data_IF_049518487917
#
_entry.id   IF_049518487917
#
_cell.length_a   1.000
_cell.length_b   1.000
_cell.length_c   1.000
_cell.angle_alpha   90.00
_cell.angle_beta   90.00
_cell.angle_gamma   90.00
#
_symmetry.space_group_name_H-M   'P 1'
#
loop_
_entity.id
_entity.type
_entity.pdbx_description
1 polymer ?
#
# COMPACT_ATOMS: atom_id res chain seq x y z
N UNK A 1 17.90 0.00 28.63
CA UNK A 1 18.77 0.70 28.95
C UNK A 1 17.06 1.85 28.38
N UNK A 2 17.09 2.76 29.26
CA UNK A 2 16.29 3.98 28.60
C UNK A 2 16.91 4.77 27.81
N UNK A 3 16.02 5.76 27.49
CA UNK A 3 16.03 6.61 26.48
C UNK A 3 16.90 7.75 26.94
N UNK A 4 17.45 7.85 26.19
CA UNK A 4 18.44 8.59 26.89
C UNK A 4 18.23 10.14 25.51
N UNK A 5 17.47 11.57 26.06
CA UNK A 5 17.86 12.53 25.40
C UNK A 5 18.87 13.35 24.79
N UNK A 6 19.11 12.96 23.44
CA UNK A 6 20.71 13.75 22.85
C UNK A 6 20.76 15.41 22.45
N UNK A 7 21.31 15.72 22.34
CA UNK A 7 21.56 17.11 21.72
C UNK A 7 22.13 16.77 20.25
N UNK A 8 22.09 17.20 19.40
CA UNK A 8 23.03 17.70 18.10
C UNK A 8 23.15 18.94 17.97
N UNK A 9 24.47 19.43 18.34
CA UNK A 9 24.93 20.70 18.56
C UNK A 9 26.05 20.93 17.76
N UNK A 10 26.03 21.92 16.39
CA UNK A 10 27.30 22.31 15.88
C UNK A 10 27.71 23.86 16.28
N UNK A 11 28.76 23.75 16.75
CA UNK A 11 29.74 24.87 17.38
C UNK A 11 31.00 25.31 16.62
N UNK A 12 30.55 26.73 16.05
CA UNK A 12 31.53 27.45 15.46
C UNK A 12 32.68 27.83 16.44
N UNK A 13 33.93 27.86 16.45
CA UNK A 13 35.09 27.82 17.12
C UNK A 13 35.16 29.97 17.05
N UNK A 14 35.10 30.35 15.89
CA UNK A 14 35.23 31.61 15.49
C UNK A 14 33.58 32.33 15.12
N UNK A 15 33.47 33.50 15.07
CA UNK A 15 32.32 34.70 14.86
C UNK A 15 32.33 33.74 13.08
N UNK A 16 31.50 33.34 12.51
CA UNK A 16 31.05 33.26 11.57
C UNK A 16 29.92 32.61 10.86
N UNK A 17 29.66 32.53 9.53
CA UNK A 17 28.05 32.12 8.74
C UNK A 17 28.31 30.40 8.10
N UNK A 18 27.52 29.23 8.81
CA UNK A 18 27.54 28.18 8.29
C UNK A 18 26.18 27.73 7.57
N UNK A 19 26.19 27.40 6.71
CA UNK A 19 24.95 26.46 5.81
C UNK A 19 25.20 25.17 5.91
N UNK A 20 23.95 24.93 6.77
CA UNK A 20 23.67 23.45 6.38
C UNK A 20 23.08 22.84 5.85
N UNK A 21 23.11 22.21 4.72
CA UNK A 21 22.04 21.41 3.91
C UNK A 21 21.46 20.35 4.06
N UNK A 22 22.27 19.64 4.61
CA UNK A 22 21.60 18.09 5.57
C UNK A 22 22.41 17.59 6.55
N UNK A 23 21.52 17.22 6.94
CA UNK A 23 22.09 16.05 8.44
C UNK A 23 20.93 14.95 8.53
N UNK A 24 21.95 13.88 9.02
CA UNK A 24 20.99 13.10 9.21
C UNK A 24 22.17 11.93 10.05
N UNK A 25 21.45 11.50 10.97
CA UNK A 25 21.54 10.67 11.94
C UNK A 25 21.39 9.71 12.11
N UNK A 26 21.72 8.34 11.87
CA UNK A 26 21.70 6.89 11.95
C UNK A 26 22.55 6.13 13.08
N UNK A 27 21.75 5.38 13.04
CA UNK A 27 22.18 4.37 14.24
C UNK A 27 23.71 3.45 13.82
N UNK A 28 24.44 3.12 14.62
CA UNK A 28 25.46 2.24 14.47
C UNK A 28 25.04 0.72 13.77
N UNK A 29 25.93 -0.02 13.08
CA UNK A 29 25.49 -0.88 12.45
C UNK A 29 24.71 -2.21 13.24
N UNK A 30 24.41 -2.09 14.10
CA UNK A 30 23.51 -2.92 15.63
C UNK A 30 22.80 -2.72 15.66
N UNK A 31 22.02 -1.12 14.99
CA UNK A 31 20.40 -0.94 14.68
C UNK A 31 20.51 -0.47 13.64
N UNK A 32 20.83 -1.21 12.22
CA UNK A 32 20.53 -1.12 11.03
C UNK A 32 20.22 -2.59 10.35
N UNK A 33 19.15 -2.40 9.71
CA UNK A 33 18.55 -3.48 9.20
C UNK A 33 19.46 -3.86 7.98
N UNK A 34 20.14 -5.30 8.22
CA UNK A 34 21.34 -5.65 6.90
C UNK A 34 22.17 -4.83 6.65
N UNK A 35 22.64 -3.94 7.22
CA UNK A 35 23.17 -2.92 7.11
C UNK A 35 23.24 -2.02 6.31
N UNK A 36 21.58 -1.84 6.30
CA UNK A 36 21.53 -0.05 5.38
C UNK A 36 21.03 0.60 5.86
N UNK A 37 20.95 1.75 5.96
CA UNK A 37 20.66 3.15 6.52
C UNK A 37 19.46 3.23 6.78
N UNK A 38 18.70 2.34 7.51
CA UNK A 38 17.14 1.85 7.61
C UNK A 38 17.56 0.80 9.30
N UNK A 39 16.50 1.96 9.94
CA UNK A 39 16.34 1.64 11.41
C UNK A 39 15.93 -0.42 11.47
N UNK A 40 16.85 -0.91 12.57
CA UNK A 40 16.27 -2.28 12.22
C UNK A 40 14.65 -2.58 12.97
N UNK A 41 14.48 -1.73 14.28
CA UNK A 41 13.45 -2.12 14.48
C UNK A 41 11.91 -1.60 13.82
N UNK A 42 12.14 -0.70 12.92
CA UNK A 42 11.49 -0.24 11.92
C UNK A 42 11.21 -1.15 11.01
N UNK A 43 12.19 -1.65 10.36
CA UNK A 43 12.05 -2.53 9.35
C UNK A 43 11.73 -3.89 9.60
N UNK A 44 11.94 -4.36 11.04
CA UNK A 44 11.30 -5.72 11.82
C UNK A 44 10.07 -5.43 12.33
N UNK A 45 9.69 -4.19 12.40
CA UNK A 45 7.75 -3.62 12.44
C UNK A 45 7.29 -3.97 11.38
N UNK A 46 7.66 -3.12 10.21
CA UNK A 46 6.87 -3.25 9.06
C UNK A 46 6.81 -5.03 8.53
N UNK A 47 8.24 -5.54 8.43
CA UNK A 47 8.04 -6.99 8.39
C UNK A 47 6.75 -7.82 9.08
N UNK A 48 6.75 -7.46 10.39
CA UNK A 48 5.99 -8.47 11.65
C UNK A 48 4.70 -7.98 11.14
N UNK A 49 3.93 -6.71 10.79
CA UNK A 49 2.72 -5.97 10.31
C UNK A 49 2.33 -6.76 9.10
N UNK A 50 3.23 -7.73 8.80
CA UNK A 50 2.84 -8.34 7.21
C UNK A 50 2.66 -7.66 5.75
N UNK A 51 3.09 -6.86 5.93
CA UNK A 51 3.73 -6.04 4.66
C UNK A 51 4.36 -6.96 3.64
N UNK A 52 3.83 -7.30 2.41
CA UNK A 52 4.54 -8.07 1.18
C UNK A 52 4.66 -7.11 -0.01
N UNK A 53 4.36 -6.04 -0.03
CA UNK A 53 4.10 -4.90 -1.22
C UNK A 53 4.38 -3.24 -0.48
N UNK A 54 5.41 -2.54 -0.69
CA UNK A 54 5.43 -1.16 -0.35
C UNK A 54 5.63 -0.13 -1.63
N UNK A 55 4.79 0.63 -1.78
CA UNK A 55 4.87 2.12 -2.70
C UNK A 55 5.54 3.16 -2.65
N UNK A 56 6.30 3.81 -3.06
CA UNK A 56 6.75 5.02 -2.11
C UNK A 56 6.77 5.74 -3.38
N UNK A 57 6.60 7.32 -3.07
CA UNK A 57 6.00 8.71 -4.08
C UNK A 57 5.17 9.21 -3.26
N UNK A 58 4.14 9.11 -4.05
CA UNK A 58 2.77 9.63 -3.39
C UNK A 58 2.84 11.11 -3.54
N UNK A 59 1.88 12.14 -2.80
CA UNK A 59 2.36 13.43 -3.33
C UNK A 59 3.83 14.23 -3.59
N UNK A 60 4.94 13.24 -2.51
CA UNK A 60 5.96 13.63 -3.04
C UNK A 60 6.65 13.92 -4.49
N UNK A 61 6.13 12.66 -5.63
CA UNK A 61 6.33 12.54 -7.07
C UNK A 61 5.91 13.84 -7.39
N UNK A 62 4.76 14.55 -7.76
CA UNK A 62 4.43 15.32 -8.20
C UNK A 62 5.01 16.92 -7.85
N UNK A 63 6.24 16.86 -7.29
CA UNK A 63 7.18 18.03 -6.74
C UNK A 63 7.96 18.17 -8.21
N UNK A 64 8.01 19.39 -8.66
CA UNK A 64 8.85 19.83 -9.67
C UNK A 64 10.65 19.28 -9.93
N UNK A 65 11.25 19.18 -8.27
CA UNK A 65 12.02 18.99 -8.47
C UNK A 65 12.40 17.11 -8.05
N UNK A 66 11.41 16.36 -7.86
CA UNK A 66 11.57 15.27 -7.50
C UNK A 66 11.93 14.67 -8.82
N UNK A 67 12.95 14.05 -8.98
CA UNK A 67 13.87 14.07 -9.85
C UNK A 67 14.84 12.62 -9.79
N UNK A 68 14.27 11.90 -10.51
CA UNK A 68 15.15 10.27 -10.37
C UNK A 68 16.91 10.71 -10.17
N UNK A 69 17.23 11.29 -11.06
CA UNK A 69 18.76 11.41 -11.44
C UNK A 69 19.56 12.27 -10.18
N UNK A 70 18.67 12.89 -9.40
CA UNK A 70 19.03 13.84 -8.08
C UNK A 70 19.34 12.57 -7.01
N UNK A 71 18.74 11.54 -7.04
CA UNK A 71 18.18 10.40 -6.01
C UNK A 71 19.89 9.51 -5.81
N UNK A 72 20.60 9.51 -6.66
CA UNK A 72 21.67 8.43 -7.19
C UNK A 72 22.68 9.34 -6.52
N UNK A 73 23.78 8.65 -6.08
CA UNK A 73 25.12 9.37 -5.91
C UNK A 73 25.52 9.11 -4.45
N UNK A 74 26.44 9.72 -3.80
CA UNK A 74 26.45 9.74 -2.95
C UNK A 74 25.89 10.86 -1.77
N UNK A 75 25.02 10.32 -0.89
CA UNK A 75 24.37 11.04 -0.35
C UNK A 75 24.12 12.32 0.14
N UNK A 76 25.12 12.59 0.92
CA UNK A 76 25.38 14.11 1.20
C UNK A 76 25.65 15.57 -0.42
N UNK A 77 25.61 14.82 -1.44
CA UNK A 77 25.47 15.18 -2.28
C UNK A 77 24.49 15.47 -2.82
N UNK A 78 23.52 14.68 -3.14
CA UNK A 78 22.08 14.98 -3.37
C UNK A 78 21.13 15.81 -2.94
N UNK A 79 20.59 16.39 -3.93
CA UNK A 79 20.21 18.09 -3.88
C UNK A 79 18.82 18.15 -2.99
N UNK A 80 18.68 18.98 -1.83
CA UNK A 80 17.45 19.15 -1.09
C UNK A 80 16.42 19.34 -2.39
N UNK A 81 14.86 19.22 -2.18
CA UNK A 81 13.99 20.33 -3.06
C UNK A 81 12.60 20.52 -2.18
N UNK A 82 11.78 21.25 -2.76
CA UNK A 82 10.25 21.60 -1.91
C UNK A 82 9.48 20.59 -2.57
N UNK A 83 8.85 19.86 -1.23
CA UNK A 83 7.94 18.94 -1.30
C UNK A 83 6.59 19.86 -1.17
N UNK A 84 5.47 18.59 -2.02
CA UNK A 84 4.10 18.93 -1.99
C UNK A 84 3.71 19.09 0.15
N UNK A 85 4.41 18.46 0.84
CA UNK A 85 3.67 17.98 2.38
C UNK A 85 5.12 18.82 3.22
N UNK A 86 6.13 18.83 2.77
CA UNK A 86 7.36 19.24 3.10
C UNK A 86 8.28 20.43 2.40
N UNK A 87 8.39 21.63 2.70
CA UNK A 87 9.45 22.26 1.83
C UNK A 87 11.03 22.56 1.95
N UNK A 88 11.06 21.20 2.80
CA UNK A 88 12.54 21.26 3.42
C UNK A 88 13.07 19.65 3.10
N UNK A 89 12.08 18.93 1.77
CA UNK A 89 12.77 17.63 1.63
C UNK A 89 13.94 17.43 1.29
N UNK A 90 14.23 16.51 1.33
CA UNK A 90 16.09 15.85 1.49
C UNK A 90 16.16 14.09 0.12
N UNK A 91 16.89 14.48 -0.65
CA UNK A 91 17.18 13.41 -1.55
C UNK A 91 18.00 12.41 -0.30
N UNK A 92 18.13 12.57 0.51
CA UNK A 92 18.94 11.71 1.92
C UNK A 92 18.31 10.45 2.09
N UNK A 93 17.26 9.86 1.57
CA UNK A 93 16.95 8.52 1.44
C UNK A 93 15.94 8.74 0.54
N UNK A 94 15.95 7.56 -0.87
CA UNK A 94 15.72 8.31 -2.02
C UNK A 94 15.23 6.69 -2.84
N UNK A 95 14.53 6.79 -3.71
CA UNK A 95 14.07 5.64 -4.70
C UNK A 95 15.10 4.30 -4.43
N UNK A 96 16.20 4.67 -4.81
CA UNK A 96 17.54 3.80 -4.76
C UNK A 96 17.73 2.76 -3.28
N UNK A 97 17.48 3.57 -2.38
CA UNK A 97 17.15 3.55 -0.75
C UNK A 97 16.25 2.38 -0.55
N UNK A 98 15.17 2.58 -1.21
CA UNK A 98 13.95 2.17 -0.92
C UNK A 98 13.80 1.00 -1.50
N UNK A 99 14.41 0.72 -3.17
CA UNK A 99 14.46 -0.12 -3.65
C UNK A 99 15.39 -1.45 -2.71
N UNK A 100 16.57 -0.90 -2.52
CA UNK A 100 17.17 -1.77 -1.50
C UNK A 100 16.70 -2.52 -0.50
N UNK A 101 16.20 -1.40 0.29
CA UNK A 101 14.85 -2.04 1.44
C UNK A 101 14.27 -3.02 1.26
N UNK A 102 13.67 -3.28 0.26
CA UNK A 102 12.42 -3.98 -0.52
C UNK A 102 13.04 -4.86 -0.64
N UNK A 103 14.31 -4.93 -1.39
CA UNK A 103 15.05 -6.20 -1.82
C UNK A 103 15.31 -7.01 -0.56
N UNK A 104 16.22 -6.07 0.55
CA UNK A 104 16.69 -6.70 1.38
C UNK A 104 15.25 -7.28 2.51
N UNK A 105 14.79 -6.65 2.69
CA UNK A 105 12.92 -6.96 3.37
C UNK A 105 12.43 -7.88 2.90
N UNK A 106 11.71 -8.45 1.38
CA UNK A 106 11.68 -9.37 0.63
C UNK A 106 9.91 -8.71 0.32
N UNK A 107 10.16 -7.41 -0.38
CA UNK A 107 9.23 -6.86 -0.50
C UNK A 107 8.74 -6.37 -1.83
N UNK A 108 7.68 -6.88 -2.45
CA UNK A 108 7.44 -5.68 -3.53
C UNK A 108 7.61 -4.77 -3.61
N UNK A 109 8.45 -3.80 -4.97
CA UNK A 109 8.49 -2.13 -4.84
C UNK A 109 7.79 -1.68 -5.55
N UNK A 110 7.39 -1.04 -5.45
CA UNK A 110 6.12 -0.10 -6.80
C UNK A 110 7.05 1.46 -6.28
N UNK A 111 8.23 1.82 -6.89
CA UNK A 111 8.64 3.37 -7.03
C UNK A 111 7.81 3.77 -7.82
N UNK A 112 7.11 5.21 -7.45
CA UNK A 112 6.40 5.68 -7.77
C UNK A 112 7.10 7.46 -8.68
N UNK A 113 7.12 7.69 -10.00
CA UNK A 113 8.34 8.93 -10.67
C UNK A 113 7.02 10.14 -11.18
N UNK A 114 7.76 11.46 -11.34
CA UNK A 114 7.33 12.36 -11.44
C UNK A 114 6.92 12.28 -12.84
N UNK A 115 5.87 12.22 -14.03
CA UNK A 115 5.17 12.05 -14.46
C UNK A 115 5.59 13.35 -15.65
N UNK A 116 6.28 14.72 -15.15
CA UNK A 116 7.33 15.35 -16.13
C UNK A 116 8.21 14.76 -16.11
N UNK A 117 9.16 13.46 -16.36
CA UNK A 117 10.51 13.06 -16.26
C UNK A 117 10.10 13.17 -18.05
N UNK A 118 11.48 13.46 -18.68
CA UNK A 118 11.53 13.14 -20.01
C UNK A 118 11.35 11.75 -20.50
N UNK A 119 11.00 11.29 -21.47
CA UNK A 119 10.92 9.71 -21.70
C UNK A 119 12.42 9.34 -21.91
N UNK A 120 13.62 10.21 -22.43
CA UNK A 120 14.83 9.56 -22.13
C UNK A 120 15.35 9.61 -20.73
N UNK A 121 15.00 10.22 -19.88
CA UNK A 121 15.23 10.05 -18.36
C UNK A 121 14.80 8.91 -17.68
N UNK A 122 13.36 8.26 -18.49
CA UNK A 122 12.59 7.15 -17.48
C UNK A 122 13.07 5.99 -18.33
N UNK A 123 13.94 5.90 -19.58
CA UNK A 123 14.48 5.15 -20.42
C UNK A 123 16.21 4.59 -19.34
N UNK A 124 16.25 5.70 -19.37
CA UNK A 124 18.09 5.75 -18.06
C UNK A 124 17.13 5.23 -16.74
N UNK A 125 16.31 5.98 -16.09
CA UNK A 125 16.16 5.15 -14.84
C UNK A 125 15.97 3.11 -14.99
N UNK A 126 15.01 2.93 -16.29
CA UNK A 126 15.30 1.51 -16.45
C UNK A 126 16.23 0.53 -16.42
N UNK A 127 17.09 1.18 -17.16
CA UNK A 127 18.42 0.89 -17.57
C UNK A 127 19.07 0.62 -16.14
N UNK A 128 18.74 1.73 -15.42
CA UNK A 128 19.57 1.95 -13.65
C UNK A 128 18.91 0.82 -13.31
N UNK A 129 17.54 0.37 -13.22
CA UNK A 129 17.35 -0.42 -12.27
C UNK A 129 17.53 -1.82 -12.43
N UNK A 130 17.38 -1.92 -14.08
CA UNK A 130 17.27 -3.52 -14.81
C UNK A 130 18.53 -3.82 -15.93
N UNK A 131 18.98 -3.09 -16.00
CA UNK A 131 20.00 -3.28 -17.18
C UNK A 131 21.37 -3.49 -16.34
N UNK A 132 22.24 -4.49 -17.74
CA UNK A 132 22.96 -5.33 -16.99
C UNK A 132 24.36 -4.31 -16.59
N UNK A 133 25.02 -5.05 -15.79
CA UNK A 133 26.27 -3.71 -14.98
C UNK A 133 27.48 -3.25 -16.10
N UNK A 134 27.46 -4.21 -17.19
CA UNK A 134 27.98 -3.56 -18.13
C UNK A 134 27.56 -2.50 -19.06
N UNK A 135 26.37 -2.09 -18.81
CA UNK A 135 25.61 -1.06 -19.50
C UNK A 135 26.09 0.32 -19.53
N UNK A 136 25.40 1.53 -19.69
CA UNK A 136 26.05 2.95 -18.90
C UNK A 136 25.18 3.14 -17.64
N UNK A 137 23.78 3.14 -17.56
CA UNK A 137 23.51 3.08 -16.33
C UNK A 137 23.63 1.87 -15.23
N UNK A 138 23.62 0.62 -15.98
CA UNK A 138 23.93 -0.33 -15.01
C UNK A 138 25.66 -0.40 -15.14
N UNK A 139 26.36 0.05 -14.93
CA UNK A 139 27.56 0.63 -14.22
C UNK A 139 27.48 1.62 -13.39
N UNK A 140 26.71 2.34 -13.35
CA UNK A 140 26.36 4.03 -12.56
C UNK A 140 25.75 3.39 -11.43
N UNK A 141 24.42 2.12 -11.40
CA UNK A 141 24.39 1.60 -10.15
C UNK A 141 25.14 0.48 -9.72
N UNK A 142 25.74 0.18 -10.23
CA UNK A 142 27.23 -1.17 -9.98
C UNK A 142 28.29 0.10 -9.04
N UNK A 143 28.54 1.19 -9.43
CA UNK A 143 29.50 2.17 -8.76
C UNK A 143 28.43 2.99 -7.49
N UNK A 144 27.35 3.13 -7.39
CA UNK A 144 26.55 2.98 -6.39
C UNK A 144 26.28 2.10 -5.45
N UNK A 145 27.28 0.82 -5.98
CA UNK A 145 27.05 -0.10 -4.47
C UNK A 145 26.22 -1.57 -5.13
N UNK A 146 24.94 -1.47 -6.07
CA UNK A 146 24.08 -2.26 -6.40
C UNK A 146 24.75 -3.19 -7.91
N UNK A 147 25.72 -4.12 -7.96
CA UNK A 147 25.95 -4.59 -9.37
C UNK A 147 25.06 -5.48 -9.72
N UNK A 148 23.79 -6.07 -9.11
CA UNK A 148 22.78 -7.00 -9.79
C UNK A 148 21.63 -5.81 -10.21
N UNK A 149 21.09 -6.17 -11.09
CA UNK A 149 19.75 -5.51 -11.61
C UNK A 149 18.54 -5.66 -10.54
N UNK A 150 17.70 -5.11 -10.06
CA UNK A 150 16.87 -4.83 -9.33
C UNK A 150 15.67 -6.25 -9.76
N UNK A 151 15.87 -6.15 -10.89
CA UNK A 151 14.25 -6.63 -11.48
C UNK A 151 13.13 -6.29 -10.92
N UNK A 152 13.14 -5.01 -11.00
CA UNK A 152 12.14 -3.85 -10.86
C UNK A 152 10.94 -4.63 -12.19
N UNK A 153 9.48 -4.67 -11.48
CA UNK A 153 8.47 -5.46 -12.14
C UNK A 153 7.25 -4.26 -12.55
N UNK A 154 7.28 -3.15 -11.80
CA UNK A 154 6.29 -2.07 -11.69
C UNK A 154 6.74 -0.75 -11.20
N UNK A 155 6.25 0.31 -12.35
CA UNK A 155 6.72 1.61 -12.44
C UNK A 155 5.68 2.13 -12.30
N UNK A 156 5.20 3.13 -11.16
CA UNK A 156 4.10 4.03 -11.35
C UNK A 156 4.54 5.59 -12.17
N UNK A 157 3.82 6.14 -12.42
CA UNK A 157 3.72 7.36 -13.31
C UNK A 157 3.10 8.42 -12.78
N UNK A 158 3.25 9.14 -12.02
CA UNK A 158 2.70 10.57 -11.26
C UNK A 158 1.66 10.31 -9.84
N UNK A 159 1.46 10.91 -9.33
CA UNK A 159 0.29 10.57 -8.32
C UNK A 159 -0.73 11.16 -8.10
N UNK A 160 -2.37 10.70 -7.79
CA UNK A 160 -3.35 11.30 -8.04
C UNK A 160 -3.36 12.63 -9.02
N UNK A 161 -2.79 11.82 -10.58
CA UNK A 161 -2.96 12.37 -11.82
C UNK A 161 -4.36 12.84 -12.41
N UNK A 162 -4.51 13.30 -13.09
CA UNK A 162 -5.36 14.45 -13.84
C UNK A 162 -5.24 13.35 -14.83
N UNK A 163 -6.31 12.50 -15.35
CA UNK A 163 -5.79 11.61 -16.53
C UNK A 163 -6.55 11.80 -17.22
N UNK A 164 -6.29 13.05 -18.31
CA UNK A 164 -6.58 13.77 -19.54
C UNK A 164 -5.36 13.93 -20.62
N UNK A 165 -6.22 14.44 -21.60
CA UNK A 165 -5.17 14.70 -22.98
C UNK A 165 -4.00 14.97 -22.65
N UNK A 166 -3.95 15.95 -21.56
CA UNK A 166 -1.98 16.57 -21.22
C UNK A 166 -1.43 15.16 -20.23
N UNK A 167 -2.27 14.63 -19.69
CA UNK A 167 -1.24 13.21 -19.14
C UNK A 167 -0.90 11.84 -19.85
N UNK A 168 -1.52 12.51 -21.02
CA UNK A 168 -1.92 10.83 -21.93
C UNK A 168 -0.71 11.40 -23.18
N UNK A 169 -0.61 12.40 -23.04
CA UNK A 169 0.55 13.45 -24.14
C UNK A 169 2.01 13.12 -23.48
N UNK A 170 2.23 12.88 -22.24
CA UNK A 170 3.20 12.81 -21.23
C UNK A 170 4.10 11.14 -21.46
N UNK A 171 2.48 10.78 -20.44
CA UNK A 171 2.23 9.08 -20.43
C UNK A 171 2.92 8.33 -21.85
N UNK A 172 2.64 8.37 -22.73
CA UNK A 172 2.70 7.67 -24.63
C UNK A 172 3.74 7.88 -24.09
N UNK A 173 5.01 9.43 -24.36
CA UNK A 173 6.20 8.97 -24.61
C UNK A 173 7.00 8.19 -23.22
N UNK A 174 6.75 8.39 -22.21
CA UNK A 174 7.31 7.78 -21.56
C UNK A 174 6.89 6.28 -21.42
N UNK A 175 6.09 5.70 -21.43
CA UNK A 175 5.79 4.33 -21.74
C UNK A 175 6.71 3.78 -23.20
N UNK A 176 6.65 4.69 -24.10
CA UNK A 176 7.20 3.63 -25.57
C UNK A 176 8.87 3.91 -24.64
N UNK A 177 9.39 4.68 -24.30
CA UNK A 177 11.10 4.83 -24.03
C UNK A 177 10.97 3.42 -22.48
N UNK A 178 10.16 3.18 -21.53
CA UNK A 178 10.37 2.63 -21.03
C UNK A 178 10.33 1.18 -21.50
N UNK A 179 9.40 0.53 -22.37
CA UNK A 179 8.64 -0.51 -22.64
C UNK A 179 9.92 -0.81 -24.18
N UNK A 180 10.67 -0.46 -24.78
CA UNK A 180 11.56 -0.35 -25.57
C UNK A 180 13.16 -1.20 -24.76
N UNK A 181 13.38 -0.29 -23.73
CA UNK A 181 14.69 -0.91 -22.96
C UNK A 181 14.03 -2.12 -22.24
N UNK A 182 12.87 -2.01 -21.22
CA UNK A 182 12.72 -3.17 -20.82
C UNK A 182 10.61 -3.59 -20.92
N UNK A 183 10.30 -4.30 -21.78
CA UNK A 183 9.47 -4.48 -22.42
C UNK A 183 8.27 -5.67 -21.18
N UNK A 184 9.06 -5.84 -20.12
CA UNK A 184 8.65 -6.93 -18.74
C UNK A 184 7.82 -5.98 -17.47
N UNK A 185 8.26 -4.44 -18.12
CA UNK A 185 7.89 -3.38 -17.16
C UNK A 185 6.14 -3.16 -16.97
N UNK A 186 5.45 -3.44 -16.09
CA UNK A 186 4.14 -3.08 -15.88
C UNK A 186 3.85 -1.73 -15.62
N UNK A 187 3.59 -0.67 -16.48
CA UNK A 187 3.35 0.76 -15.65
C UNK A 187 1.93 1.23 -15.26
N UNK A 188 2.50 1.71 -14.12
CA UNK A 188 0.49 1.99 -13.45
C UNK A 188 0.56 3.83 -13.58
N UNK A 189 -0.56 3.67 -13.94
CA UNK A 189 -1.03 4.89 -14.48
C UNK A 189 -1.42 5.84 -12.60
N UNK A 190 -0.98 6.87 -12.36
CA UNK A 190 -1.38 7.30 -10.70
C UNK A 190 -2.53 8.02 -11.18
N UNK A 191 -3.36 7.18 -11.09
CA UNK A 191 -5.19 8.00 -10.91
C UNK A 191 -5.83 8.48 -10.31
N UNK A 192 -6.50 8.43 -9.72
CA UNK A 192 -7.18 9.37 -8.61
C UNK A 192 -8.56 8.49 -7.64
N UNK A 193 -9.28 8.98 -7.11
CA UNK A 193 -10.46 8.44 -6.56
C UNK A 193 -11.62 8.58 -7.24
N UNK A 194 -12.64 7.84 -7.20
CA UNK A 194 -13.86 7.81 -7.99
C UNK A 194 -14.78 7.57 -7.09
N UNK A 195 -15.44 8.50 -6.46
CA UNK A 195 -16.75 8.61 -5.35
C UNK A 195 -17.86 8.21 -6.19
N UNK A 196 -18.23 8.39 -7.21
CA UNK A 196 -19.62 7.99 -7.68
C UNK A 196 -19.62 7.11 -8.75
N UNK A 197 -20.70 6.55 -8.89
CA UNK A 197 -21.24 5.50 -10.13
C UNK A 197 -20.74 6.18 -11.28
N UNK A 198 -19.63 5.26 -12.15
CA UNK A 198 -19.42 5.94 -13.76
C UNK A 198 -20.44 4.83 -14.38
N UNK A 199 -21.67 5.93 -14.82
CA UNK A 199 -22.64 5.29 -15.72
C UNK A 199 -22.61 5.00 -17.46
N UNK A 200 -21.74 6.66 -17.73
CA UNK A 200 -21.47 6.43 -19.13
C UNK A 200 -19.95 6.93 -18.71
N UNK A 201 -18.82 6.25 -19.32
CA UNK A 201 -17.48 6.62 -19.19
C UNK A 201 -16.66 7.82 -19.78
N UNK A 202 -17.41 8.07 -20.94
CA UNK A 202 -17.22 9.45 -21.19
C UNK A 202 -18.13 10.64 -20.85
N UNK A 203 -18.93 10.57 -20.21
CA UNK A 203 -19.40 11.42 -19.29
C UNK A 203 -19.96 11.40 -18.36
N UNK A 204 -19.15 11.61 -17.22
CA UNK A 204 -19.62 11.75 -15.24
C UNK A 204 -19.07 12.93 -14.66
N UNK A 205 -19.32 12.70 -13.38
CA UNK A 205 -19.35 13.17 -12.47
C UNK A 205 -18.38 13.08 -11.09
N UNK A 206 -18.07 13.58 -10.36
CA UNK A 206 -17.70 12.76 -9.03
C UNK A 206 -16.14 12.14 -8.72
N UNK A 207 -15.30 12.39 -9.97
CA UNK A 207 -13.80 12.15 -9.60
C UNK A 207 -12.92 13.29 -9.07
N UNK A 208 -12.29 12.68 -8.23
CA UNK A 208 -11.74 13.98 -6.84
C UNK A 208 -10.87 14.62 -7.88
N UNK A 209 -9.68 14.52 -9.29
CA UNK A 209 -9.22 14.60 -10.08
C UNK A 209 -10.43 15.91 -10.93
N UNK A 210 -11.62 16.50 -10.68
CA UNK A 210 -12.06 16.83 -11.70
C UNK A 210 -12.08 16.31 -13.12
N UNK A 211 -11.73 15.29 -13.24
CA UNK A 211 -12.17 14.86 -14.77
C UNK A 211 -13.32 14.54 -15.09
N UNK A 212 -13.96 14.67 -16.24
CA UNK A 212 -15.08 13.71 -16.71
C UNK A 212 -15.56 12.70 -17.39
N UNK A 213 -14.49 12.36 -18.15
CA UNK A 213 -14.28 11.00 -18.98
C UNK A 213 -13.33 10.38 -18.89
N UNK A 214 -13.18 8.88 -19.22
CA UNK A 214 -11.96 8.46 -19.06
C UNK A 214 -11.02 8.20 -21.02
N UNK A 215 -11.33 8.75 -21.80
CA UNK A 215 -10.97 8.99 -22.75
C UNK A 215 -9.31 8.58 -23.14
N UNK A 216 -8.69 9.65 -22.15
CA UNK A 216 -7.33 9.19 -21.80
C UNK A 216 -7.00 7.50 -21.50
N UNK A 217 -7.77 6.90 -20.55
CA UNK A 217 -7.80 5.88 -20.16
C UNK A 217 -7.48 5.00 -21.26
N UNK A 218 -8.61 5.35 -21.60
CA UNK A 218 -9.22 4.49 -23.39
C UNK A 218 -7.50 4.57 -24.51
N UNK A 219 -7.10 5.57 -24.54
CA UNK A 219 -6.23 5.76 -25.39
C UNK A 219 -4.72 4.62 -24.22
N UNK A 220 -4.52 4.94 -23.30
CA UNK A 220 -3.37 3.82 -22.52
C UNK A 220 -3.29 2.66 -23.13
N UNK A 221 -5.28 2.47 -22.44
CA UNK A 221 -5.32 0.56 -23.21
C UNK A 221 -5.10 -0.01 -24.19
N UNK A 222 -5.46 1.44 -25.34
CA UNK A 222 -4.91 1.04 -26.81
C UNK A 222 -3.46 0.79 -27.09
N UNK A 223 -2.75 1.69 -26.15
CA UNK A 223 -1.57 2.09 -26.68
C UNK A 223 -0.85 0.57 -26.05
N UNK A 224 -1.00 0.28 -24.98
CA UNK A 224 -0.75 -1.28 -24.05
C UNK A 224 -0.75 -2.43 -24.93
N UNK A 225 -2.29 -2.18 -25.72
CA UNK A 225 -2.85 -3.35 -26.97
C UNK A 225 -1.63 -3.13 -27.64
N UNK A 226 -1.80 -2.13 -28.32
CA UNK A 226 -0.99 -2.35 -29.53
C UNK A 226 0.51 -2.63 -29.63
N UNK A 227 1.29 -2.55 -28.23
CA UNK A 227 2.42 -3.06 -27.75
C UNK A 227 2.46 -4.26 -27.36
N UNK A 228 1.32 -4.96 -27.18
CA UNK A 228 1.28 -6.53 -26.73
C UNK A 228 1.67 -6.15 -24.82
N UNK A 229 1.53 -5.33 -24.68
CA UNK A 229 2.01 -4.67 -22.66
C UNK A 229 0.85 -5.16 -21.98
N UNK A 230 1.12 -4.54 -20.59
CA UNK A 230 -0.12 -4.91 -19.71
C UNK A 230 0.33 -3.59 -19.22
N UNK A 231 -1.15 -2.42 -18.56
CA UNK A 231 -0.75 -1.30 -18.10
C UNK A 231 -1.99 -1.39 -16.75
N UNK A 232 -1.52 -1.20 -15.67
CA UNK A 232 -2.35 -1.01 -14.43
C UNK A 232 -2.75 0.64 -13.85
N UNK A 233 -3.81 0.28 -13.18
CA UNK A 233 -4.11 1.98 -13.23
C UNK A 233 -4.49 1.74 -11.04
N UNK A 234 -4.20 2.78 -10.42
CA UNK A 234 -4.18 3.56 -8.78
C UNK A 234 -5.23 4.26 -9.12
N UNK A 235 -5.80 3.40 -8.01
CA UNK A 235 -7.04 4.17 -7.13
C UNK A 235 -6.94 4.53 -6.18
N UNK A 236 -7.57 5.62 -5.59
CA UNK A 236 -7.08 5.86 -3.40
C UNK A 236 -8.69 5.57 -3.06
N UNK A 237 -8.63 5.28 -2.40
CA UNK A 237 -10.09 5.06 -1.78
C UNK A 237 -9.97 5.59 -0.07
N UNK A 238 -10.86 6.52 0.37
CA UNK A 238 -11.28 6.83 1.49
C UNK A 238 -11.36 5.83 2.77
N UNK A 239 -11.11 5.77 3.42
CA UNK A 239 -11.21 4.63 4.57
C UNK A 239 -11.30 5.19 6.11
N UNK A 240 -12.21 6.30 5.95
CA UNK A 240 -12.51 7.11 7.41
C UNK A 240 -13.17 6.31 8.38
N UNK A 241 -14.31 5.83 8.40
CA UNK A 241 -15.20 5.44 8.73
C UNK A 241 -15.44 3.83 8.38
N UNK A 242 -15.80 3.23 9.22
CA UNK A 242 -16.28 1.52 10.24
C UNK A 242 -17.08 1.22 8.35
N UNK A 243 -17.71 2.07 7.88
CA UNK A 243 -18.26 1.46 6.58
C UNK A 243 -17.78 2.28 5.35
N UNK A 244 -16.81 2.35 4.36
CA UNK A 244 -16.33 2.50 3.66
C UNK A 244 -17.46 2.47 2.07
N UNK A 245 -17.45 3.09 1.33
CA UNK A 245 -18.01 3.37 -0.16
C UNK A 245 -17.27 2.94 -1.45
N UNK A 246 -17.42 1.90 -1.73
CA UNK A 246 -16.27 1.17 -2.74
C UNK A 246 -17.42 1.71 -4.00
N UNK A 247 -18.86 1.75 -4.10
CA UNK A 247 -19.32 1.82 -5.50
C UNK A 247 -18.85 2.93 -6.49
N UNK A 248 -18.00 3.64 -6.46
CA UNK A 248 -17.03 4.47 -7.38
C UNK A 248 -16.39 3.85 -7.63
N UNK A 249 -15.20 3.10 -6.98
CA UNK A 249 -14.03 2.52 -7.27
C UNK A 249 -14.57 1.38 -8.11
N UNK A 250 -15.23 0.38 -7.79
CA UNK A 250 -16.25 -0.78 -8.69
C UNK A 250 -16.63 -0.67 -9.67
N UNK A 251 -16.96 0.29 -10.30
CA UNK A 251 -18.19 1.35 -11.49
C UNK A 251 -16.85 1.27 -11.90
N UNK A 252 -15.83 2.59 -11.61
CA UNK A 252 -14.10 2.51 -12.68
C UNK A 252 -13.90 1.55 -12.73
N UNK A 253 -13.65 0.12 -12.17
CA UNK A 253 -13.44 -0.94 -12.84
C UNK A 253 -13.79 -1.37 -13.77
N UNK A 254 -15.27 -1.39 -13.51
CA UNK A 254 -16.14 -1.97 -14.81
C UNK A 254 -16.38 -1.25 -15.78
N UNK A 255 -16.02 0.21 -15.62
CA UNK A 255 -16.15 0.87 -17.05
C UNK A 255 -14.33 0.37 -17.69
N UNK A 256 -13.29 0.65 -16.84
CA UNK A 256 -12.26 -0.15 -17.80
C UNK A 256 -12.22 -1.01 -18.35
N UNK A 257 -12.99 -2.32 -17.59
CA UNK A 257 -13.31 -3.61 -18.25
C UNK A 257 -13.74 -3.31 -19.86
N UNK A 258 -14.97 -2.09 -19.95
CA UNK A 258 -15.76 -2.73 -21.09
C UNK A 258 -14.35 -1.17 -22.41
N UNK A 259 -14.08 -0.76 -21.25
CA UNK A 259 -13.02 -0.05 -22.53
C UNK A 259 -12.09 -0.78 -23.25
N UNK A 260 -11.25 -1.79 -22.60
CA UNK A 260 -10.14 -2.46 -22.69
C UNK A 260 -10.06 -2.92 -23.69
N UNK A 261 -11.57 -3.54 -24.84
CA UNK A 261 -11.12 -3.93 -26.06
C UNK A 261 -9.69 -5.28 -26.14
N UNK A 262 -9.73 -6.05 -24.86
CA UNK A 262 -8.75 -6.95 -25.22
C UNK A 262 -7.39 -6.29 -24.43
N UNK A 263 -6.98 -5.47 -24.21
CA UNK A 263 -5.86 -4.76 -23.50
C UNK A 263 -5.66 -5.26 -22.41
N UNK A 264 -4.38 -5.92 -21.58
CA UNK A 264 -4.54 -6.57 -20.81
C UNK A 264 -3.88 -5.21 -19.43
N UNK A 265 -5.33 -5.42 -18.17
CA UNK A 265 -4.86 -4.40 -17.65
C UNK A 265 -5.24 -4.89 -15.97
N UNK A 266 -4.92 -4.12 -15.26
CA UNK A 266 -5.60 -3.98 -13.95
C UNK A 266 -5.64 -2.75 -13.11
N UNK A 267 -6.82 -2.84 -11.80
CA UNK A 267 -6.76 -1.87 -11.16
C UNK A 267 -5.99 -2.33 -9.85
N UNK A 268 -5.49 -1.14 -9.37
CA UNK A 268 -5.13 -1.78 -7.85
C UNK A 268 -5.11 -0.14 -6.88
N UNK A 269 -5.18 -0.52 -5.89
CA UNK A 269 -5.46 0.39 -5.03
C UNK A 269 -3.83 0.67 -3.82
N UNK A 270 -3.38 2.11 -4.48
CA UNK A 270 -2.11 2.27 -3.03
C UNK A 270 -2.21 3.11 -2.42
N UNK A 271 -3.49 3.70 -2.25
CA UNK A 271 -3.46 4.26 -0.79
C UNK A 271 -5.54 4.22 -0.14
N UNK A 272 -5.25 3.76 0.52
CA UNK A 272 -6.49 3.45 1.60
C UNK A 272 -6.01 5.00 2.69
N UNK A 273 -6.97 5.73 2.77
CA UNK A 273 -6.32 7.07 3.14
C UNK A 273 -8.27 7.60 3.85
N UNK A 274 -7.25 8.17 5.26
CA UNK A 274 -8.12 8.26 6.28
C UNK A 274 -7.46 9.49 7.60
N UNK A 275 -7.95 10.69 7.95
CA UNK A 275 -7.48 11.82 8.84
C UNK A 275 -7.04 11.09 10.19
N UNK A 276 -7.43 9.40 10.11
CA UNK A 276 -7.12 8.90 11.80
C UNK A 276 -6.64 7.62 11.41
N UNK A 277 -6.07 7.04 12.68
CA UNK A 277 -5.21 5.90 13.12
C UNK A 277 -6.25 4.60 13.55
N UNK A 278 -7.28 5.15 14.22
CA UNK A 278 -8.48 4.52 14.99
C UNK A 278 -8.46 3.37 14.73
N UNK A 279 -9.37 2.56 15.67
CA UNK A 279 -9.64 1.26 15.39
C UNK A 279 -11.08 1.06 14.03
N UNK A 280 -11.67 2.62 13.79
CA UNK A 280 -13.05 2.96 12.89
C UNK A 280 -12.32 2.77 11.93
N UNK A 281 -10.55 2.85 11.56
CA UNK A 281 -10.29 2.78 10.18
C UNK A 281 -9.81 1.18 10.32
N UNK A 282 -9.17 0.84 11.21
CA UNK A 282 -9.19 -0.91 11.12
C UNK A 282 -10.06 -1.71 10.15
N UNK A 283 -11.74 -1.56 10.81
CA UNK A 283 -12.29 -1.81 10.35
C UNK A 283 -12.98 -1.31 8.67
N UNK A 284 -12.74 0.00 8.34
CA UNK A 284 -12.76 -0.11 7.30
C UNK A 284 -12.00 -0.33 6.05
N UNK A 285 -10.53 -0.49 6.68
CA UNK A 285 -9.66 -0.91 5.79
C UNK A 285 -9.87 -2.76 5.67
N UNK A 286 -10.41 -3.28 6.47
CA UNK A 286 -10.80 -4.53 6.83
C UNK A 286 -11.52 -4.81 5.67
N UNK A 287 -13.06 -4.13 5.63
CA UNK A 287 -14.00 -4.07 5.11
C UNK A 287 -13.58 -3.85 3.29
N UNK A 288 -12.55 -2.96 3.18
CA UNK A 288 -12.18 -2.59 2.21
C UNK A 288 -11.02 -3.81 1.17
N UNK A 289 -10.48 -4.47 2.19
CA UNK A 289 -9.47 -5.34 1.44
C UNK A 289 -10.92 -6.47 1.26
N UNK A 290 -11.45 -7.05 1.93
CA UNK A 290 -12.80 -7.92 1.87
C UNK A 290 -13.52 -8.12 0.36
N UNK A 291 -13.59 -6.76 0.21
CA UNK A 291 -14.32 -6.23 -0.91
C UNK A 291 -13.70 -6.29 -2.05
N UNK A 292 -12.10 -6.12 -2.05
CA UNK A 292 -11.59 -6.21 -2.84
C UNK A 292 -10.66 -7.94 -3.27
N UNK A 293 -10.83 -8.63 -2.33
CA UNK A 293 -10.81 -10.03 -2.30
C UNK A 293 -11.59 -10.78 -3.24
N UNK A 294 -12.95 -10.66 -2.61
CA UNK A 294 -14.26 -10.89 -3.65
C UNK A 294 -14.39 -10.52 -4.88
N UNK A 295 -13.65 -9.48 -5.31
CA UNK A 295 -14.23 -8.78 -6.41
C UNK A 295 -12.89 -9.33 -7.59
N UNK A 296 -11.53 -9.72 -6.82
CA UNK A 296 -10.35 -10.77 -7.36
C UNK A 296 -9.68 -9.93 -8.94
N UNK A 297 -10.29 -8.54 -8.95
CA UNK A 297 -9.84 -8.11 -10.41
C UNK A 297 -8.90 -6.77 -9.41
N UNK A 298 -8.54 -6.80 -8.54
CA UNK A 298 -7.48 -5.61 -7.46
C UNK A 298 -6.62 -6.56 -6.67
N UNK A 299 -5.28 -6.69 -7.88
CA UNK A 299 -4.44 -7.31 -7.31
C UNK A 299 -3.51 -7.42 -6.09
N UNK A 300 -3.32 -5.85 -5.86
CA UNK A 300 -2.94 -5.36 -4.73
C UNK A 300 -3.52 -4.26 -4.30
N UNK A 301 -3.99 -3.87 -2.74
CA UNK A 301 -4.54 -3.36 -1.66
C UNK A 301 -2.90 -2.51 -0.23
N UNK A 302 -2.78 -1.19 -0.83
CA UNK A 302 -2.14 -1.03 0.71
C UNK A 302 -2.91 0.50 0.68
N UNK A 303 -2.39 0.66 2.41
CA UNK A 303 -2.60 1.58 3.27
C UNK A 303 -2.01 2.35 3.13
N UNK A 304 -2.20 3.95 3.23
CA UNK A 304 -1.20 5.10 3.75
C UNK A 304 -1.37 5.12 4.63
N UNK A 305 -0.45 6.09 5.68
CA UNK A 305 0.76 5.68 5.84
C UNK A 305 1.36 4.39 6.09
N UNK A 306 2.08 3.66 5.69
CA UNK A 306 2.46 2.05 6.36
C UNK A 306 3.30 2.72 7.41
N UNK A 307 3.92 3.61 7.85
CA UNK A 307 4.99 4.21 8.64
C UNK A 307 4.70 5.65 8.93
N UNK A 308 4.58 6.33 10.36
CA UNK A 308 4.28 7.38 10.73
C UNK A 308 5.09 7.80 12.08
N UNK A 309 5.94 8.88 12.08
CA UNK A 309 6.73 9.00 13.27
C UNK A 309 5.60 9.83 14.43
N UNK A 310 5.48 9.19 15.81
CA UNK A 310 4.47 9.93 16.48
C UNK A 310 4.85 11.34 16.79
N UNK A 311 3.84 12.08 16.71
CA UNK A 311 3.58 13.11 17.44
C UNK A 311 4.39 14.52 16.21
N UNK A 312 4.45 13.91 14.97
CA UNK A 312 4.32 14.19 13.69
C UNK A 312 3.34 13.96 13.01
N UNK A 313 2.38 14.60 12.84
CA UNK A 313 0.74 15.11 12.05
C UNK A 313 1.02 16.66 11.65
N UNK A 314 1.96 16.85 10.77
CA UNK A 314 2.21 18.16 10.04
C UNK A 314 1.81 18.45 9.10
N UNK A 315 0.92 17.96 8.35
CA UNK A 315 0.29 17.24 6.78
C UNK A 315 -0.93 17.72 7.11
N UNK A 316 -1.57 16.94 8.06
CA UNK A 316 -3.21 16.85 8.66
C UNK A 316 -3.63 15.53 8.48
N UNK A 317 -2.66 14.86 7.60
CA UNK A 317 -3.26 13.04 7.69
C UNK A 317 -2.15 12.20 8.70
N UNK A 318 -3.42 12.10 9.79
CA UNK A 318 -3.01 11.14 10.77
C UNK A 318 -3.38 9.74 10.77
N UNK A 319 -2.67 9.45 9.36
CA UNK A 319 -3.08 7.57 9.02
C UNK A 319 -1.86 6.65 9.69
N UNK A 320 -1.02 6.48 10.07
CA UNK A 320 -0.10 5.62 10.18
C UNK A 320 -0.59 4.44 10.35
N UNK A 321 0.02 3.21 10.33
CA UNK A 321 -0.12 1.36 10.43
C UNK A 321 1.08 1.60 11.37
N UNK A 322 2.24 1.42 11.46
CA UNK A 322 2.98 1.49 12.50
C UNK A 322 3.62 2.66 12.68
N UNK A 323 3.62 2.68 14.31
CA UNK A 323 4.39 4.42 14.64
C UNK A 323 4.93 3.54 15.14
N UNK A 324 6.31 5.06 15.23
CA UNK A 324 7.23 5.14 15.68
C UNK A 324 7.90 6.01 16.17
N UNK A 325 8.95 5.99 17.38
CA UNK A 325 9.56 7.50 17.99
C UNK A 325 11.13 6.84 18.55
N UNK A 326 11.97 7.95 19.03
CA UNK A 326 13.67 7.16 18.83
C UNK A 326 13.59 5.74 19.75
N UNK A 327 12.62 5.70 20.36
CA UNK A 327 13.18 4.49 20.82
C UNK A 327 12.53 2.72 20.51
N UNK A 328 11.50 3.13 20.12
CA UNK A 328 10.31 2.00 19.74
C UNK A 328 9.41 2.63 18.63
N UNK A 329 8.91 0.63 18.21
CA UNK A 329 7.69 0.82 17.46
C UNK A 329 6.73 0.42 17.47
N UNK A 330 5.47 0.56 16.96
CA UNK A 330 4.20 -0.38 18.01
C UNK A 330 3.14 -0.08 16.86
N UNK A 331 2.42 -1.20 16.03
CA UNK A 331 0.93 -1.11 15.63
C UNK A 331 -0.13 -0.11 15.97
N UNK A 332 -0.81 0.20 15.16
CA UNK A 332 -2.18 0.29 15.18
C UNK A 332 -3.02 -0.34 14.81
N UNK A 333 -4.48 -0.11 15.03
CA UNK A 333 -5.59 -0.96 14.65
C UNK A 333 -5.16 -1.40 13.05
N UNK A 334 -5.70 -0.70 12.49
CA UNK A 334 -5.76 -0.49 11.03
C UNK A 334 -4.00 -1.69 10.97
N UNK A 335 -2.70 -1.33 11.90
CA UNK A 335 -1.96 -2.58 11.29
C UNK A 335 -2.16 -3.93 11.88
N UNK A 336 -3.13 -3.68 12.45
CA UNK A 336 -2.81 -5.17 13.08
C UNK A 336 -3.98 -5.84 11.60
N UNK A 337 -4.84 -4.92 11.55
CA UNK A 337 -5.63 -5.29 10.27
C UNK A 337 -4.78 -6.29 9.46
N UNK A 338 -3.51 -5.57 8.72
CA UNK A 338 -2.81 -5.73 7.57
C UNK A 338 -2.01 -7.11 8.19
N UNK A 339 -2.12 -6.99 9.54
CA UNK A 339 -1.41 -8.13 10.04
C UNK A 339 -1.76 -9.67 10.15
N UNK A 340 -3.43 -9.57 10.41
CA UNK A 340 -3.90 -10.45 10.34
C UNK A 340 -4.44 -10.86 9.12
N UNK A 341 -4.91 -10.24 7.62
CA UNK A 341 -5.14 -10.49 6.34
C UNK A 341 -3.78 -11.13 5.84
N UNK A 342 -3.01 -10.53 5.59
CA UNK A 342 -1.71 -11.19 5.09
C UNK A 342 -1.20 -12.74 5.81
N UNK A 343 -0.95 -12.49 7.41
CA UNK A 343 -0.92 -13.98 7.63
C UNK A 343 -1.74 -15.42 7.71
N UNK A 344 -3.22 -14.68 7.43
CA UNK A 344 -4.45 -15.81 6.93
C UNK A 344 -4.22 -15.83 5.52
N UNK A 345 -3.31 -15.23 4.46
CA UNK A 345 -4.05 -15.00 3.38
C UNK A 345 -3.62 -16.68 2.96
N UNK A 346 -5.27 -16.96 1.66
CA UNK A 346 -5.14 -17.37 1.14
C UNK A 346 -5.91 -17.55 -0.43
N UNK A 347 -5.25 -18.24 -1.39
CA UNK A 347 -4.86 -17.32 -3.27
C UNK A 347 -6.54 -17.80 -4.06
N UNK A 348 -7.25 -18.55 -3.02
CA UNK A 348 -8.66 -18.83 -3.69
C UNK A 348 -10.07 -18.38 -3.24
N UNK A 349 -10.69 -17.41 -3.62
CA UNK A 349 -11.98 -16.93 -3.52
C UNK A 349 -12.72 -18.09 -3.27
N UNK A 350 -13.74 -18.55 -2.27
CA UNK A 350 -14.73 -19.36 -2.29
C UNK A 350 -16.51 -18.57 -2.38
N UNK A 351 -17.34 -18.94 -2.68
CA UNK A 351 -18.84 -18.55 -2.65
C UNK A 351 -19.09 -18.54 -0.94
N UNK A 352 -19.80 -17.13 -0.80
CA UNK A 352 -20.06 -16.79 0.57
C UNK A 352 -21.38 -16.38 0.62
N UNK A 353 -22.36 -16.80 1.42
CA UNK A 353 -23.65 -15.76 1.48
C UNK A 353 -24.19 -15.49 2.92
N UNK A 354 -24.34 -14.39 2.72
CA UNK A 354 -24.63 -14.19 4.26
C UNK A 354 -26.48 -13.43 4.69
N UNK A 355 -27.06 -14.48 5.49
CA UNK A 355 -28.19 -13.98 5.87
C UNK A 355 -28.29 -13.04 7.10
N UNK A 356 -28.49 -11.82 7.07
CA UNK A 356 -28.53 -10.71 8.36
C UNK A 356 -29.88 -10.02 8.15
N UNK A 357 -29.76 -9.42 8.75
CA UNK A 357 -31.16 -8.67 9.44
C UNK A 357 -31.18 -7.38 8.30
N UNK A 358 -31.93 -6.86 8.19
CA UNK A 358 -31.91 -5.29 7.56
C UNK A 358 -31.21 -4.69 8.04
N UNK A 359 -30.13 -3.59 7.43
CA UNK A 359 -29.58 -2.33 8.42
C UNK A 359 -28.33 -2.83 9.06
N UNK A 360 -27.75 -3.83 9.54
CA UNK A 360 -26.28 -4.26 9.88
C UNK A 360 -25.63 -4.74 9.41
N UNK A 361 -25.16 -4.88 7.66
CA UNK A 361 -24.71 -5.94 7.23
C UNK A 361 -23.13 -6.27 7.53
N UNK A 362 -22.88 -7.65 7.91
CA UNK A 362 -21.61 -7.76 7.90
C UNK A 362 -21.06 -8.01 6.94
N UNK A 363 -19.27 -7.85 6.63
CA UNK A 363 -19.02 -7.55 5.59
C UNK A 363 -18.12 -9.06 5.72
N UNK A 364 -18.16 -10.32 4.68
CA UNK A 364 -17.39 -11.84 4.56
C UNK A 364 -17.12 -12.07 3.30
N UNK A 365 -15.50 -12.70 3.64
CA UNK A 365 -14.95 -13.11 2.67
C UNK A 365 -14.75 -14.78 3.26
N UNK A 366 -14.77 -15.69 2.31
CA UNK A 366 -14.06 -17.22 2.55
C UNK A 366 -13.22 -17.38 1.96
N UNK A 367 -11.77 -17.88 2.44
CA UNK A 367 -10.52 -17.94 1.39
C UNK A 367 -10.54 -19.46 1.09
N UNK A 368 -9.70 -20.35 0.24
CA UNK A 368 -8.79 -21.27 0.74
C UNK A 368 -7.61 -21.69 0.29
N UNK A 369 -6.90 -23.01 0.62
CA UNK A 369 -5.85 -23.30 0.46
C UNK A 369 -6.05 -23.67 -1.09
N UNK A 370 -4.52 -24.19 -2.25
CA UNK A 370 -4.93 -24.56 -3.01
C UNK A 370 -4.81 -26.01 -3.12
N UNK A 371 -4.66 -26.79 -1.71
CA UNK A 371 -4.84 -27.86 -1.66
C UNK A 371 -6.03 -28.68 -0.94
N UNK A 372 -6.68 -27.38 -0.52
CA UNK A 372 -8.00 -27.59 -0.03
C UNK A 372 -8.24 -27.89 1.32
N UNK A 373 -6.94 -28.11 2.03
CA UNK A 373 -6.71 -28.26 3.06
C UNK A 373 -7.25 -27.67 4.11
N UNK A 374 -7.11 -26.26 3.81
CA UNK A 374 -7.18 -25.01 5.17
C UNK A 374 -8.29 -23.73 4.47
N UNK A 375 -9.06 -23.79 5.18
CA UNK A 375 -10.23 -22.78 5.01
C UNK A 375 -9.88 -21.74 5.62
N UNK A 376 -10.74 -20.29 5.55
CA UNK A 376 -10.24 -18.99 5.87
C UNK A 376 -11.62 -18.22 5.90
N UNK A 377 -11.91 -17.53 6.86
CA UNK A 377 -12.98 -16.86 7.27
C UNK A 377 -13.39 -15.79 7.73
N UNK A 378 -13.33 -14.48 6.99
CA UNK A 378 -12.91 -13.21 7.42
C UNK A 378 -13.90 -12.42 7.39
N UNK A 379 -14.46 -11.83 8.84
CA UNK A 379 -15.56 -11.31 9.07
C UNK A 379 -15.57 -9.37 9.70
N UNK A 380 -15.84 -8.66 9.13
CA UNK A 380 -16.37 -7.66 9.85
C UNK A 380 -17.32 -6.96 10.28
N UNK A 381 -17.55 -6.88 11.38
CA UNK A 381 -18.76 -6.12 12.22
C UNK A 381 -18.45 -4.88 12.74
N UNK A 382 -19.32 -4.35 11.95
CA UNK A 382 -18.99 -2.74 12.05
C UNK A 382 -19.86 -2.07 13.07
N UNK A 383 -21.14 -3.11 13.15
CA UNK A 383 -21.97 -3.07 14.05
C UNK A 383 -22.14 -2.16 15.75
N UNK A 384 -22.97 -2.34 16.20
CA UNK A 384 -22.97 -1.98 17.74
C UNK A 384 -23.22 -3.50 18.46
N UNK A 385 -24.09 -4.18 17.63
CA UNK A 385 -24.47 -5.33 18.40
C UNK A 385 -23.51 -6.91 17.64
N UNK A 386 -23.84 -7.93 19.14
CA UNK A 386 -22.73 -9.15 18.40
C UNK A 386 -24.12 -9.75 17.61
N UNK A 387 -23.52 -10.46 16.68
CA UNK A 387 -24.46 -11.38 15.60
C UNK A 387 -23.92 -13.09 15.81
N UNK A 388 -25.22 -13.57 16.35
CA UNK A 388 -24.68 -15.17 16.72
C UNK A 388 -25.76 -15.51 14.98
N UNK A 389 -24.49 -16.01 14.70
CA UNK A 389 -25.41 -16.81 13.21
C UNK A 389 -25.28 -18.25 13.00
N UNK A 390 -25.85 -18.93 11.86
CA UNK A 390 -25.69 -20.58 11.81
C UNK A 390 -24.44 -20.24 10.82
N UNK A 391 -23.30 -20.79 11.06
CA UNK A 391 -22.41 -21.25 10.02
C UNK A 391 -22.36 -22.66 9.28
N UNK A 392 -22.82 -22.89 8.13
CA UNK A 392 -23.03 -23.90 7.19
C UNK A 392 -21.67 -23.94 6.42
N UNK A 393 -21.67 -24.73 5.93
CA UNK A 393 -20.17 -25.20 4.82
C UNK A 393 -20.00 -26.54 4.15
N UNK A 394 -20.38 -26.14 3.22
CA UNK A 394 -20.41 -27.24 2.40
C UNK A 394 -19.12 -27.65 0.82
N UNK A 395 -18.67 -28.73 0.88
CA UNK A 395 -17.64 -29.45 0.00
C UNK A 395 -15.97 -29.37 0.66
N UNK A 396 -16.23 -28.91 2.44
CA UNK A 396 -15.37 -28.62 3.25
C UNK A 396 -15.59 -29.46 4.43
N UNK A 397 -14.34 -29.96 4.96
CA UNK A 397 -14.57 -30.73 5.96
C UNK A 397 -13.67 -30.49 6.65
N UNK A 398 -13.39 -29.93 7.47
CA UNK A 398 -12.08 -29.47 8.30
C UNK A 398 -11.20 -30.81 9.41
N UNK A 399 -10.25 -30.56 9.00
CA UNK A 399 -9.49 -31.70 9.57
C UNK A 399 -9.27 -31.99 10.55
N UNK A 400 -9.36 -31.01 11.36
CA UNK A 400 -9.60 -30.64 13.24
C UNK A 400 -10.80 -30.32 13.73
N UNK A 401 -11.06 -31.12 15.14
CA UNK A 401 -12.28 -30.43 15.61
C UNK A 401 -11.98 -28.95 16.43
N UNK A 402 -11.23 -28.25 16.21
CA UNK A 402 -10.81 -27.08 16.52
C UNK A 402 -9.96 -26.30 15.41
N UNK A 403 -10.74 -24.71 15.36
CA UNK A 403 -9.94 -23.97 14.63
C UNK A 403 -9.62 -23.06 15.57
N UNK A 404 -9.07 -22.08 14.58
CA UNK A 404 -8.16 -20.82 15.37
C UNK A 404 -8.93 -19.66 14.98
N UNK A 405 -9.32 -18.94 15.92
CA UNK A 405 -9.83 -17.26 16.08
C UNK A 405 -9.29 -16.21 16.35
N UNK A 406 -8.70 -15.41 15.88
CA UNK A 406 -8.30 -14.00 15.61
C UNK A 406 -9.59 -13.04 16.04
N UNK A 407 -9.61 -12.37 16.79
CA UNK A 407 -10.51 -11.24 16.78
C UNK A 407 -10.06 -9.69 17.23
N UNK A 408 -10.02 -8.45 16.86
CA UNK A 408 -9.60 -7.15 16.68
C UNK A 408 -11.40 -6.41 17.08
N UNK A 409 -11.70 -6.30 17.88
CA UNK A 409 -12.62 -5.65 18.94
C UNK A 409 -12.40 -4.85 19.66
N UNK A 410 -13.11 -3.67 19.72
CA UNK A 410 -13.08 -2.70 20.62
C UNK A 410 -13.39 -0.92 20.15
N UNK A 411 -13.53 0.19 21.05
CA UNK A 411 -14.12 1.07 20.83
C UNK A 411 -13.93 1.54 19.41
N UNK A 412 -14.57 2.17 18.41
CA UNK A 412 -14.31 3.24 17.16
C UNK A 412 -12.50 3.90 17.53
N UNK A 413 -12.59 4.64 19.07
CA UNK A 413 -12.28 5.88 18.65
C UNK A 413 -10.42 5.02 19.29
N UNK A 414 -10.40 3.69 19.37
CA UNK A 414 -9.36 3.18 20.24
C UNK A 414 -8.54 2.99 19.26
N UNK A 415 -6.87 3.95 19.87
CA UNK A 415 -6.12 3.74 19.13
C UNK A 415 -4.80 3.24 20.41
N UNK A 416 -3.62 2.82 19.57
CA UNK A 416 -2.22 2.64 20.72
C UNK A 416 -1.44 3.53 20.45
N UNK A 417 -0.62 3.91 21.96
CA UNK A 417 -0.09 4.85 22.21
C UNK A 417 1.13 4.38 22.47
N UNK A 418 2.82 5.16 22.32
CA UNK A 418 4.03 4.61 22.70
C UNK A 418 4.02 4.20 24.02
N UNK A 419 2.80 4.73 25.28
CA UNK A 419 2.86 4.01 26.60
C UNK A 419 2.24 2.81 26.50
N UNK A 420 1.29 2.81 26.06
CA UNK A 420 -0.02 1.41 25.79
C UNK A 420 -0.10 0.97 24.39
N UNK A 421 1.07 0.78 23.76
CA UNK A 421 1.73 -0.55 22.48
C UNK A 421 0.34 -0.85 22.27
N UNK A 422 0.13 -1.78 22.78
CA UNK A 422 -1.21 -3.16 23.28
C UNK A 422 -2.17 -2.85 23.87
N UNK A 423 -2.68 -1.15 24.08
CA UNK A 423 -4.10 -0.59 24.40
C UNK A 423 -5.14 -1.88 23.67
N UNK A 424 -5.17 -1.90 22.28
CA UNK A 424 -5.93 -2.61 21.09
C UNK A 424 -5.37 -3.24 20.61
N UNK A 425 -4.97 -4.84 20.63
CA UNK A 425 -4.62 -5.79 19.96
C UNK A 425 -5.47 -7.21 19.46
N UNK A 426 -5.45 -8.02 17.99
CA UNK A 426 -6.05 -9.11 18.28
C UNK A 426 -5.73 -10.11 19.51
N UNK A 427 -6.94 -10.87 19.87
CA UNK A 427 -6.91 -11.87 20.90
C UNK A 427 -6.94 -12.95 19.96
N UNK A 428 -6.49 -14.34 20.08
CA UNK A 428 -6.16 -15.20 19.87
C UNK A 428 -6.85 -16.71 20.35
N UNK A 429 -7.91 -17.35 20.33
CA UNK A 429 -8.17 -18.19 20.83
C UNK A 429 -9.05 -19.85 20.30
N UNK A 430 -8.78 -20.61 20.69
CA UNK A 430 -9.77 -21.92 20.19
C UNK A 430 -10.98 -21.72 20.00
N UNK A 431 -11.77 -22.49 18.77
CA UNK A 431 -12.80 -22.65 18.31
C UNK A 431 -13.04 -23.94 18.27
N UNK A 432 -14.16 -24.99 19.62
CA UNK A 432 -14.60 -26.20 19.27
C UNK A 432 -15.69 -26.13 18.53
N UNK A 433 -15.78 -25.94 16.78
CA UNK A 433 -16.40 -25.73 15.84
C UNK A 433 -17.79 -26.82 15.87
N UNK A 434 -17.57 -27.70 15.90
CA UNK A 434 -18.43 -29.25 15.62
C UNK A 434 -19.05 -28.91 14.42
N UNK A 435 -18.50 -28.41 13.54
CA UNK A 435 -18.88 -28.86 11.70
C UNK A 435 -18.95 -30.21 11.30
N UNK A 436 -18.37 -31.10 12.06
CA UNK A 436 -18.92 -33.22 11.65
C UNK A 436 -19.75 -33.11 10.72
N UNK A 437 -21.26 -32.17 11.12
CA UNK A 437 -22.41 -32.44 10.61
C UNK A 437 -22.29 -30.92 9.51
N UNK A 438 -21.05 -30.36 9.19
CA UNK A 438 -21.56 -29.01 8.43
C UNK A 438 -22.01 -27.92 8.72
N UNK A 439 -22.72 -27.85 9.78
CA UNK A 439 -23.42 -26.70 10.31
C UNK A 439 -23.01 -26.47 12.13
N UNK A 440 -22.98 -25.29 11.92
CA UNK A 440 -22.87 -24.66 14.08
C UNK A 440 -23.08 -23.50 14.09
N UNK A 441 -22.65 -22.88 14.70
CA UNK A 441 -23.00 -21.48 15.22
C UNK A 441 -22.08 -21.12 15.87
N UNK A 442 -21.77 -19.52 15.26
CA UNK A 442 -20.67 -18.38 15.61
C UNK A 442 -21.06 -17.20 16.15
N UNK A 443 -20.43 -16.60 17.38
CA UNK A 443 -21.10 -15.13 17.17
C UNK A 443 -19.46 -14.53 17.28
N UNK A 444 -19.94 -13.60 16.02
CA UNK A 444 -19.21 -12.30 15.36
C UNK A 444 -19.04 -11.05 17.04
N UNK A 445 -18.48 -10.61 17.46
CA UNK A 445 -18.53 -9.42 18.41
C UNK A 445 -18.93 -8.25 17.55
N UNK A 446 -19.64 -6.91 18.70
CA UNK A 446 -19.56 -5.70 18.03
C UNK A 446 -18.25 -5.05 17.59
N UNK A 447 -18.28 -4.20 16.29
CA UNK A 447 -17.21 -2.95 16.11
C UNK A 447 -15.89 -4.30 16.37
N UNK A 448 -15.60 -5.34 15.22
CA UNK A 448 -14.97 -6.41 15.18
C UNK A 448 -14.27 -6.86 14.10
N UNK A 449 -13.14 -7.20 13.30
CA UNK A 449 -12.97 -7.84 12.66
C UNK A 449 -12.22 -9.53 13.05
N UNK A 450 -12.86 -10.42 12.21
CA UNK A 450 -12.82 -11.79 13.20
C UNK A 450 -11.87 -12.69 12.17
N UNK A 451 -11.34 -13.42 12.06
CA UNK A 451 -10.28 -14.48 11.09
C UNK A 451 -10.72 -15.70 11.58
N UNK A 452 -11.25 -16.76 11.10
CA UNK A 452 -11.14 -17.99 11.69
C UNK A 452 -10.83 -19.16 10.69
N UNK A 453 -9.22 -19.71 11.10
CA UNK A 453 -8.77 -20.72 10.09
C UNK A 453 -9.24 -22.39 10.78
N UNK A 454 -9.59 -22.85 9.65
CA UNK A 454 -10.56 -24.15 9.68
C UNK A 454 -9.07 -24.86 9.12
#
# INVERSE_FOLDING_TARGET
QGDIAGRFAIKLKQPGTLNVGYALLQPGNWGRFKGLPVRKDVALGLINQGVTVLRLGGCMANAAEYRWKKMIGPRAERPPYEGWWHPHSSNGWAIFDFLNFCEAAGFLAVPDLNCNESPQDMADFIEYANGPSNSEWGRRRAADGHPKPYGLKYLEIGNEERVDDSYWGKFRGIAKAIWAKDPQVVLVVGDFAYGQKIQDPFQFTGAAAHITSLEAQQKILQLAKANNREVWFDVHVGTEGPRPDFGGTFSYVDALDKLADGAKHRVVIFEYNAGNHAHRRALANASATIWAQRDGRLPIVTSANCLQPDGQNDNGWDQGLLFLNPSRVWLQPPGYVTQMLSRNYLPLVVSCEVQHPPGDPLDVCATRSEDGKTLVLEVVNPGRRAFTLPLKITGFTPAKSVAQVQTLAGGLDARNTAEQPDSLKPTVSEWKHGLEDGETTVTFPPRSFTVIRL
#
